data_IF_279774112342
#
_entry.id   IF_279774112342
#
_cell.length_a   1.000
_cell.length_b   1.000
_cell.length_c   1.000
_cell.angle_alpha   90.00
_cell.angle_beta   90.00
_cell.angle_gamma   90.00
#
_symmetry.space_group_name_H-M   'P 1'
#
loop_
_entity.id
_entity.type
_entity.pdbx_description
1 polymer ?
#
# COMPACT_ATOMS: atom_id res chain seq x y z
N UNK A 1 -34.79 -55.00 17.86
CA UNK A 1 -34.80 -54.40 16.38
C UNK A 1 -35.21 -53.22 16.37
N UNK A 2 -35.97 -52.67 15.95
CA UNK A 2 -36.86 -51.77 16.04
C UNK A 2 -35.87 -50.46 16.21
N UNK A 3 -35.87 -50.68 17.80
CA UNK A 3 -35.14 -49.61 18.82
C UNK A 3 -34.01 -49.39 18.36
N UNK A 4 -32.90 -50.50 17.96
CA UNK A 4 -31.52 -50.34 17.63
C UNK A 4 -31.11 -49.75 15.95
N UNK A 5 -32.48 -49.87 15.34
CA UNK A 5 -32.51 -49.23 14.07
C UNK A 5 -33.24 -48.04 14.08
N UNK A 6 -34.05 -47.58 14.98
CA UNK A 6 -34.33 -46.12 15.03
C UNK A 6 -33.17 -45.40 15.86
N UNK A 7 -32.03 -45.86 16.69
CA UNK A 7 -31.03 -45.16 17.53
C UNK A 7 -29.94 -44.85 16.39
N UNK A 8 -29.90 -45.83 15.34
CA UNK A 8 -29.15 -45.91 13.95
C UNK A 8 -29.06 -44.56 13.46
N UNK A 9 -30.67 -44.67 12.70
CA UNK A 9 -30.64 -43.32 12.00
C UNK A 9 -31.29 -42.28 12.75
N UNK A 10 -31.08 -41.71 14.16
CA UNK A 10 -31.29 -40.90 15.00
C UNK A 10 -29.30 -40.39 14.65
N UNK A 11 -29.01 -41.17 14.79
CA UNK A 11 -27.12 -40.96 15.07
C UNK A 11 -26.64 -40.66 13.65
N UNK A 12 -27.26 -41.54 13.05
CA UNK A 12 -26.67 -40.94 11.50
C UNK A 12 -27.46 -39.60 10.65
N UNK A 13 -28.41 -39.44 11.93
CA UNK A 13 -28.84 -37.98 11.53
C UNK A 13 -27.93 -36.68 12.14
N UNK A 14 -27.32 -36.65 13.83
CA UNK A 14 -26.55 -36.35 14.28
C UNK A 14 -25.44 -36.00 13.31
N UNK A 15 -24.66 -36.83 12.82
CA UNK A 15 -23.29 -37.16 12.37
C UNK A 15 -23.72 -36.41 11.12
N UNK A 16 -25.09 -35.91 10.31
CA UNK A 16 -25.08 -35.40 9.23
C UNK A 16 -25.25 -33.80 9.61
N UNK A 17 -25.78 -33.25 10.11
CA UNK A 17 -25.75 -31.85 11.14
C UNK A 17 -24.55 -31.99 11.77
N UNK A 18 -23.98 -32.33 12.12
CA UNK A 18 -22.64 -32.03 12.66
C UNK A 18 -21.47 -31.47 11.84
N UNK A 19 -21.37 -32.67 10.33
CA UNK A 19 -20.87 -32.40 9.53
C UNK A 19 -20.75 -31.16 8.99
N UNK A 20 -22.38 -30.58 8.42
CA UNK A 20 -23.04 -29.76 7.71
C UNK A 20 -22.28 -28.48 8.46
N UNK A 21 -22.86 -28.33 9.65
CA UNK A 21 -22.19 -27.15 10.61
C UNK A 21 -20.51 -26.93 10.61
N UNK A 22 -19.61 -27.64 10.21
CA UNK A 22 -18.63 -28.02 10.50
C UNK A 22 -18.33 -27.26 9.14
N UNK A 23 -18.72 -27.99 8.10
CA UNK A 23 -18.61 -27.78 6.08
C UNK A 23 -19.20 -25.67 6.19
N UNK A 24 -20.12 -25.25 7.19
CA UNK A 24 -20.29 -24.23 6.98
C UNK A 24 -19.44 -23.19 7.78
N UNK A 25 -19.24 -23.54 9.09
CA UNK A 25 -17.90 -22.87 9.72
C UNK A 25 -16.90 -22.59 9.17
N UNK A 26 -16.27 -23.71 8.35
CA UNK A 26 -14.95 -23.59 7.79
C UNK A 26 -15.13 -22.94 6.34
N UNK A 27 -16.31 -22.76 5.71
CA UNK A 27 -16.63 -21.72 4.89
C UNK A 27 -16.68 -20.34 5.03
N UNK A 28 -17.49 -20.13 6.32
CA UNK A 28 -17.15 -19.12 6.70
C UNK A 28 -16.01 -18.04 6.88
N UNK A 29 -15.30 -18.97 7.62
CA UNK A 29 -13.89 -18.85 8.30
C UNK A 29 -13.02 -18.46 6.83
N UNK A 30 -12.85 -19.09 5.94
CA UNK A 30 -12.41 -19.40 4.57
C UNK A 30 -12.88 -17.71 3.63
N UNK A 31 -14.14 -17.52 4.03
CA UNK A 31 -14.61 -16.24 3.78
C UNK A 31 -14.08 -14.75 4.12
N UNK A 32 -14.10 -15.03 5.58
CA UNK A 32 -13.62 -14.31 6.16
C UNK A 32 -11.64 -14.08 5.95
N UNK A 33 -11.14 -14.59 6.14
CA UNK A 33 -9.56 -14.76 5.82
C UNK A 33 -9.36 -14.12 4.48
N UNK A 34 -10.10 -14.32 2.94
CA UNK A 34 -9.88 -14.10 1.95
C UNK A 34 -10.52 -12.33 2.14
N UNK A 35 -11.57 -12.03 2.83
CA UNK A 35 -12.00 -10.64 2.91
C UNK A 35 -10.69 -9.89 3.67
N UNK A 36 -10.16 -10.29 4.72
CA UNK A 36 -9.15 -9.71 5.59
C UNK A 36 -8.10 -9.50 4.70
N UNK A 37 -7.64 -10.81 4.00
CA UNK A 37 -6.57 -10.87 2.96
C UNK A 37 -6.53 -9.84 2.09
N UNK A 38 -7.92 -9.28 1.10
CA UNK A 38 -7.78 -8.27 0.44
C UNK A 38 -8.26 -6.59 1.46
N UNK A 39 -8.56 -6.38 2.27
CA UNK A 39 -8.25 -5.72 2.89
C UNK A 39 -7.11 -5.06 3.52
N UNK A 40 -6.27 -6.28 3.65
CA UNK A 40 -4.62 -5.93 3.59
C UNK A 40 -3.90 -5.70 2.68
N UNK A 41 -4.17 -6.17 1.57
CA UNK A 41 -3.45 -5.49 0.27
C UNK A 41 -3.74 -4.00 -0.30
N UNK A 42 -5.23 -4.09 0.28
CA UNK A 42 -5.59 -2.95 -0.35
C UNK A 42 -5.17 -1.53 0.40
N UNK A 43 -5.09 -2.08 1.58
CA UNK A 43 -4.37 -0.61 2.16
C UNK A 43 -2.76 -0.72 1.97
N UNK A 44 -1.96 -1.83 1.92
CA UNK A 44 -0.47 -2.30 1.13
C UNK A 44 -0.60 -1.69 0.11
N UNK A 45 -1.21 -1.53 -1.16
CA UNK A 45 -1.53 -0.76 -1.90
C UNK A 45 -1.90 0.91 -1.94
N UNK A 46 -2.30 0.80 -1.29
CA UNK A 46 -2.64 2.64 -0.82
C UNK A 46 -1.73 3.34 -0.52
N UNK A 47 -0.72 2.55 0.82
CA UNK A 47 0.71 2.82 1.42
C UNK A 47 1.67 3.02 0.68
N UNK A 48 1.74 2.44 -0.85
CA UNK A 48 2.91 2.05 -1.69
C UNK A 48 2.47 3.46 -2.45
N UNK A 49 1.22 3.61 -2.84
CA UNK A 49 0.70 4.96 -3.76
C UNK A 49 1.04 6.20 -3.09
N UNK A 50 0.73 6.01 -1.75
CA UNK A 50 0.86 7.49 -1.29
C UNK A 50 2.66 7.67 -0.82
N UNK A 51 3.49 6.68 -0.84
CA UNK A 51 4.81 6.83 -0.45
C UNK A 51 5.35 7.46 -1.97
N UNK A 52 4.98 6.52 -3.04
CA UNK A 52 5.66 6.94 -4.49
C UNK A 52 5.32 8.36 -4.66
N UNK A 53 3.92 8.93 -4.31
CA UNK A 53 4.16 10.53 -4.14
C UNK A 53 4.47 11.21 -3.48
N UNK A 54 5.05 10.81 -2.19
CA UNK A 54 5.63 11.52 -1.53
C UNK A 54 7.22 11.54 -1.83
N UNK A 55 7.86 10.39 -2.85
CA UNK A 55 9.17 10.31 -2.97
C UNK A 55 9.06 11.18 -4.27
N UNK A 56 8.02 11.52 -5.07
CA UNK A 56 7.78 12.15 -6.49
C UNK A 56 8.27 13.83 -5.79
N UNK A 57 7.47 14.15 -4.83
CA UNK A 57 7.41 15.52 -4.32
C UNK A 57 8.18 16.09 -4.01
N UNK A 58 9.23 15.12 -3.34
CA UNK A 58 10.42 15.57 -2.91
C UNK A 58 11.55 15.62 -3.86
N UNK A 59 11.90 14.51 -4.53
CA UNK A 59 12.42 14.65 -5.96
C UNK A 59 12.23 16.03 -6.73
N UNK A 60 11.09 16.31 -6.44
CA UNK A 60 10.38 17.68 -7.72
C UNK A 60 11.33 18.95 -6.60
N UNK A 61 10.90 18.93 -5.63
CA UNK A 61 11.65 19.79 -4.33
C UNK A 61 13.20 19.94 -4.87
N UNK A 62 13.79 18.76 -4.56
CA UNK A 62 15.27 19.48 -4.80
C UNK A 62 15.79 19.35 -6.21
N UNK A 63 14.97 19.14 -7.36
CA UNK A 63 15.14 19.35 -8.72
C UNK A 63 15.34 21.24 -8.66
N UNK A 64 14.03 21.69 -8.36
CA UNK A 64 13.27 22.58 -7.87
C UNK A 64 14.76 23.93 -7.52
N UNK A 65 15.10 23.21 -5.79
CA UNK A 65 16.36 23.59 -5.29
C UNK A 65 17.13 23.89 -5.76
N UNK A 66 18.15 22.83 -7.25
CA UNK A 66 19.48 22.77 -7.61
C UNK A 66 19.16 23.59 -8.80
N UNK A 67 17.65 23.94 -9.23
CA UNK A 67 17.79 24.97 -10.29
C UNK A 67 17.64 26.09 -9.71
N UNK A 68 17.14 26.67 -8.60
CA UNK A 68 17.42 28.06 -8.10
C UNK A 68 19.18 28.20 -7.80
N UNK A 69 19.91 27.04 -7.17
CA UNK A 69 21.00 27.23 -7.06
C UNK A 69 21.68 27.75 -7.98
N UNK A 70 21.51 26.74 -9.10
CA UNK A 70 22.50 27.21 -10.28
C UNK A 70 21.85 28.39 -10.77
N UNK A 71 21.01 28.94 -10.91
CA UNK A 71 20.35 30.39 -11.31
C UNK A 71 21.03 31.58 -10.57
N UNK A 72 20.99 31.29 -9.60
CA UNK A 72 22.24 31.88 -8.34
C UNK A 72 23.23 31.90 -8.75
N UNK A 73 24.02 30.70 -9.12
CA UNK A 73 25.09 30.81 -9.40
C UNK A 73 25.32 31.55 -10.80
N UNK A 74 24.66 31.73 -11.18
CA UNK A 74 25.23 31.80 -12.85
C UNK A 74 24.75 33.67 -12.52
N UNK A 75 24.21 34.29 -11.86
CA UNK A 75 23.59 35.57 -11.65
C UNK A 75 24.97 36.20 -10.94
N UNK A 76 25.31 35.78 -9.73
CA UNK A 76 26.76 35.83 -9.22
C UNK A 76 27.89 36.40 -9.70
N UNK A 77 27.98 35.07 -11.02
CA UNK A 77 28.88 34.90 -12.10
C UNK A 77 28.94 36.26 -13.25
N UNK A 78 27.92 36.65 -13.66
CA UNK A 78 27.48 37.42 -14.42
C UNK A 78 27.79 39.02 -13.68
N UNK A 79 27.58 39.26 -11.88
CA UNK A 79 27.89 40.27 -12.11
C UNK A 79 29.35 40.13 -11.48
N UNK A 80 29.83 39.12 -10.97
CA UNK A 80 31.94 39.09 -11.28
C UNK A 80 32.12 39.61 -12.52
N UNK A 81 31.68 39.00 -13.94
CA UNK A 81 32.03 39.53 -15.10
C UNK A 81 32.25 40.87 -14.99
N UNK A 82 30.92 41.42 -14.62
CA UNK A 82 30.53 43.02 -15.18
C UNK A 82 31.60 43.41 -14.29
N UNK A 83 31.56 43.52 -12.66
CA UNK A 83 32.73 43.96 -12.04
C UNK A 83 33.87 44.51 -12.75
N UNK A 84 34.35 42.85 -12.94
CA UNK A 84 35.79 43.04 -13.25
C UNK A 84 36.37 43.74 -15.08
N UNK A 85 35.06 43.80 -15.55
CA UNK A 85 34.99 44.63 -16.99
C UNK A 85 35.01 46.13 -16.58
N UNK A 86 34.06 46.59 -15.68
CA UNK A 86 34.04 47.75 -14.98
C UNK A 86 35.88 48.16 -14.59
N UNK A 87 36.07 47.18 -13.73
CA UNK A 87 37.50 47.77 -13.32
C UNK A 87 38.82 48.12 -14.63
N UNK A 88 38.76 46.85 -15.46
CA UNK A 88 39.29 46.72 -16.70
C UNK A 88 39.13 48.13 -17.24
N UNK A 89 38.05 48.94 -17.32
CA UNK A 89 37.52 49.99 -18.38
C UNK A 89 37.89 51.43 -17.47
N UNK A 90 38.49 51.15 -16.00
CA UNK A 90 39.42 52.14 -15.09
C UNK A 90 40.76 52.09 -15.56
#
# INVERSE_FOLDING_TARGET
LLKAKADREKQLERDRKAKLQQVEAERKAKLKAREELRKQKEREYKDRLKQKEKERKQKEREYKEKLKAKEKARREALKAKEAAAKAKRR
#
